data_IF_482680087721
#
_entry.id   IF_482680087721
#
_cell.length_a   1.000
_cell.length_b   1.000
_cell.length_c   1.000
_cell.angle_alpha   90.00
_cell.angle_beta   90.00
_cell.angle_gamma   90.00
#
_symmetry.space_group_name_H-M   'P 1'
#
loop_
_entity.id
_entity.type
_entity.pdbx_description
1 polymer ?
#
# COMPACT_ATOMS: atom_id res chain seq x y z
N UNK A 1 -8.12 8.57 5.73
CA UNK A 1 -9.28 8.23 4.38
C UNK A 1 -8.24 7.34 3.62
N UNK A 2 -9.29 6.85 2.60
CA UNK A 2 -7.91 6.30 1.24
C UNK A 2 -6.90 7.52 0.63
N UNK A 3 -7.76 8.40 0.51
CA UNK A 3 -6.99 9.01 -0.52
C UNK A 3 -5.69 10.14 0.21
N UNK A 4 -5.71 9.70 1.82
CA UNK A 4 -4.73 10.05 2.90
C UNK A 4 -3.19 8.66 2.72
N UNK A 5 -3.89 7.08 2.35
CA UNK A 5 -2.77 6.28 2.21
C UNK A 5 -2.27 6.71 0.84
N UNK A 6 -3.14 6.84 -0.49
CA UNK A 6 -2.61 7.37 -1.25
C UNK A 6 -1.79 8.24 -1.45
N UNK A 7 -1.69 9.55 -0.88
CA UNK A 7 -0.60 10.57 -0.65
C UNK A 7 0.29 9.79 0.07
N UNK A 8 -0.01 9.38 0.92
CA UNK A 8 1.70 8.61 1.92
C UNK A 8 2.10 7.51 0.98
N UNK A 9 1.58 6.73 0.09
CA UNK A 9 1.83 5.60 -1.26
C UNK A 9 3.34 6.61 -2.00
N UNK A 10 2.58 7.74 -2.55
CA UNK A 10 3.08 8.54 -3.70
C UNK A 10 4.27 9.29 -3.21
N UNK A 11 4.39 9.49 -1.93
CA UNK A 11 5.43 10.00 -1.58
C UNK A 11 6.68 8.75 -0.71
N UNK A 12 5.86 8.07 -0.75
CA UNK A 12 6.59 6.13 -0.36
C UNK A 12 7.63 6.49 -2.06
N UNK A 13 6.57 6.08 -3.39
CA UNK A 13 7.37 6.18 -4.86
C UNK A 13 8.42 6.81 -5.14
N UNK A 14 7.71 8.58 -4.42
CA UNK A 14 8.82 9.53 -4.66
C UNK A 14 10.41 9.34 -4.27
N UNK A 15 9.88 8.57 -2.60
CA UNK A 15 11.41 8.24 -2.52
C UNK A 15 12.65 7.31 -3.07
N UNK A 16 11.96 6.16 -4.20
CA UNK A 16 12.52 5.36 -4.75
C UNK A 16 13.40 5.59 -5.73
N UNK A 17 14.47 5.33 -6.29
CA UNK A 17 15.67 5.41 -7.40
C UNK A 17 14.30 5.57 -8.73
N UNK A 18 15.10 5.54 -9.85
CA UNK A 18 14.37 5.60 -10.81
C UNK A 18 14.03 4.53 -11.20
N UNK A 19 13.04 3.55 -12.04
CA UNK A 19 12.98 2.65 -12.80
C UNK A 19 11.91 1.66 -12.19
N UNK A 20 12.08 0.24 -12.07
CA UNK A 20 11.36 -0.32 -11.56
C UNK A 20 11.27 -0.58 -9.70
N UNK A 21 10.02 -0.27 -9.06
CA UNK A 21 9.95 -0.18 -7.41
C UNK A 21 10.39 -1.55 -6.90
N UNK A 22 10.83 -1.48 -5.91
CA UNK A 22 11.32 -2.25 -4.98
C UNK A 22 9.65 -3.42 -5.13
N UNK A 23 10.24 -4.67 -5.08
CA UNK A 23 8.67 -5.65 -4.55
C UNK A 23 8.19 -4.98 -3.45
N UNK A 24 8.19 -4.91 -2.14
CA UNK A 24 7.91 -4.52 -1.31
C UNK A 24 7.01 -3.21 -1.24
N UNK A 25 7.03 -2.24 -2.30
CA UNK A 25 6.61 -1.00 -2.34
C UNK A 25 5.66 -1.46 -3.16
N UNK A 26 5.74 -2.12 -4.36
CA UNK A 26 4.77 -2.22 -5.53
C UNK A 26 3.75 -3.46 -4.73
N UNK A 27 3.83 -4.48 -3.52
CA UNK A 27 3.35 -4.78 -3.27
C UNK A 27 2.17 -4.01 -2.39
N UNK A 28 2.69 -2.81 -1.76
CA UNK A 28 1.74 -1.87 -1.20
C UNK A 28 0.71 -1.39 -1.99
N UNK A 29 1.24 -0.76 -3.39
CA UNK A 29 0.24 -0.72 -4.21
C UNK A 29 -0.98 -1.65 -4.36
N UNK A 30 -0.84 -3.02 -4.64
CA UNK A 30 -1.97 -4.18 -4.22
C UNK A 30 -3.03 -3.97 -3.29
N UNK A 31 -1.90 -3.86 -2.17
CA UNK A 31 -2.68 -3.68 -0.87
C UNK A 31 -3.83 -2.12 -0.78
N UNK A 32 -3.63 -1.45 -1.39
CA UNK A 32 -4.22 0.42 -1.23
C UNK A 32 -5.47 -0.33 -2.29
N UNK A 33 -4.83 -1.10 -3.37
CA UNK A 33 -6.45 -1.37 -4.29
C UNK A 33 -7.38 -2.59 -3.73
N UNK A 34 -6.61 -2.95 -3.31
CA UNK A 34 -7.39 -4.61 -2.24
C UNK A 34 -8.43 -3.78 -1.64
N UNK A 35 -7.91 -3.03 -0.46
CA UNK A 35 -8.94 -2.19 0.43
C UNK A 35 -9.43 -1.18 -0.37
N UNK A 36 -9.63 -0.44 -1.14
CA UNK A 36 -10.67 -0.33 -2.61
C UNK A 36 -11.58 -1.04 -2.72
N UNK A 37 -11.73 -2.19 -3.36
CA UNK A 37 -12.19 -3.39 -3.21
C UNK A 37 -12.75 -3.62 -2.30
N UNK A 38 -12.77 -3.98 -0.64
CA UNK A 38 -12.78 -4.31 0.15
C UNK A 38 -14.01 -3.18 0.20
N UNK A 39 -13.95 -2.01 0.62
CA UNK A 39 -14.35 -0.93 0.84
C UNK A 39 -16.00 -0.71 -0.34
N UNK A 40 -15.68 -0.99 -1.04
CA UNK A 40 -16.86 -1.11 -2.10
C UNK A 40 -17.87 -2.77 -2.49
N UNK A 41 -16.89 -3.37 -2.03
CA UNK A 41 -17.18 -4.87 -3.09
C UNK A 41 -17.13 -5.76 -1.42
N UNK A 42 -18.03 -5.68 -0.20
CA UNK A 42 -17.81 -6.02 0.90
C UNK A 42 -18.73 -7.75 1.05
N UNK A 43 -19.54 -7.83 -0.28
CA UNK A 43 -20.32 -9.09 -0.41
C UNK A 43 -19.50 -10.21 -1.24
N UNK A 44 -18.21 -9.82 -1.75
CA UNK A 44 -17.33 -10.39 -3.04
C UNK A 44 -16.63 -11.26 -2.37
N UNK A 45 -15.98 -10.89 -0.95
CA UNK A 45 -14.84 -11.55 -0.41
C UNK A 45 -13.86 -10.85 -0.91
N UNK A 46 -12.48 -11.36 -0.09
CA UNK A 46 -11.54 -10.79 -0.40
C UNK A 46 -9.83 -11.40 -0.25
N UNK A 47 -9.30 -11.32 -1.21
CA UNK A 47 -7.90 -12.23 -1.35
C UNK A 47 -7.24 -12.29 -0.16
N UNK A 48 -7.16 -11.21 0.86
CA UNK A 48 -6.64 -11.12 1.98
C UNK A 48 -7.16 -10.27 3.06
N UNK A 49 -7.58 -10.14 4.44
CA UNK A 49 -8.33 -8.66 4.92
C UNK A 49 -6.84 -7.76 4.72
N UNK A 50 -7.32 -6.80 4.44
CA UNK A 50 -6.48 -5.01 4.62
C UNK A 50 -7.12 -4.18 5.42
N UNK A 51 -6.57 -3.51 6.50
CA UNK A 51 -6.36 -2.18 6.94
C UNK A 51 -5.76 -1.27 6.57
N UNK A 52 -5.98 0.47 6.77
CA UNK A 52 -5.09 0.97 6.97
C UNK A 52 -4.50 1.18 7.66
N UNK A 53 -4.65 0.75 9.11
CA UNK A 53 -3.52 -0.11 9.65
C UNK A 53 -1.86 -0.75 9.25
N UNK A 54 -2.45 -1.74 8.87
CA UNK A 54 -1.86 -2.60 8.25
C UNK A 54 -1.00 -2.18 6.72
N UNK A 55 -2.07 -1.22 6.07
CA UNK A 55 -0.78 -0.51 4.97
C UNK A 55 0.12 0.24 5.37
N UNK A 56 -0.47 1.03 7.02
CA UNK A 56 0.92 1.93 7.27
C UNK A 56 2.03 1.57 7.62
N UNK A 57 1.92 0.27 8.48
CA UNK A 57 3.01 -0.83 9.10
C UNK A 57 3.89 -1.06 7.62
N UNK A 58 3.42 -1.86 6.89
CA UNK A 58 3.63 -2.26 5.63
C UNK A 58 5.11 -1.20 4.73
N UNK A 59 4.67 0.27 5.17
CA UNK A 59 4.90 1.35 4.65
C UNK A 59 6.58 1.97 5.73
N UNK A 60 5.78 1.67 6.35
CA UNK A 60 7.31 1.53 7.57
C UNK A 60 8.47 0.93 7.40
N UNK A 61 7.69 -0.38 7.40
CA UNK A 61 8.85 -1.74 7.21
C UNK A 61 9.65 -1.83 5.93
N UNK A 62 9.23 -1.02 4.65
CA UNK A 62 9.46 -0.84 3.87
C UNK A 62 10.73 0.74 3.72
N UNK A 63 10.50 0.97 4.10
CA UNK A 63 11.38 2.66 4.76
C UNK A 63 12.54 1.94 5.61
N UNK A 64 12.54 1.19 6.42
CA UNK A 64 13.71 0.72 7.27
C UNK A 64 14.00 -0.52 6.56
N UNK A 65 13.51 -1.14 5.51
CA UNK A 65 14.18 -2.11 5.12
C UNK A 65 15.56 -1.37 3.80
N UNK A 66 15.10 -0.10 3.85
CA UNK A 66 16.19 0.30 2.30
C UNK A 66 17.17 1.27 3.04
N UNK A 67 17.29 0.86 4.67
CA UNK A 67 18.20 1.56 4.92
C UNK A 67 19.52 0.96 5.68
#
# INVERSE_FOLDING_TARGET
MIDDLVADYDELCAEQPPGRLPDAVDDIGFLIEELRVQTWAQTLGTAVTVSPKRIRKAMQEARVSQS
#
